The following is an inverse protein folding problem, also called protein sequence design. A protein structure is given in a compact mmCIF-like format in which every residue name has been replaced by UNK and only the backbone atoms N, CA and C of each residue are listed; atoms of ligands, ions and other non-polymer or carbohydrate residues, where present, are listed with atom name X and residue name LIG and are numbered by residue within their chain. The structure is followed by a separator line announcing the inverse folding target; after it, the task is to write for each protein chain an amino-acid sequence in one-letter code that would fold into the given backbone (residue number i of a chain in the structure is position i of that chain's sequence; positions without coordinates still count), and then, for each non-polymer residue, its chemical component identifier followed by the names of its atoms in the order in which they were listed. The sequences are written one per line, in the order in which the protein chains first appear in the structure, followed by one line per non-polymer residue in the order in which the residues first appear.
data_IF_072567807583
#
_entry.id   IF_072567807583
#
_cell.length_a   1.000
_cell.length_b   1.000
_cell.length_c   1.000
_cell.angle_alpha   90.00
_cell.angle_beta   90.00
_cell.angle_gamma   90.00
#
_symmetry.space_group_name_H-M   'P 1'
#
loop_
_entity.id
_entity.type
_entity.pdbx_description
1 polymer ?
#
# COMPACT_ATOMS: atom_id res chain seq x y z
N UNK A 1 -15.29 -12.95 13.10
CA UNK A 1 -16.26 -11.59 13.07
C UNK A 1 -17.09 -11.09 11.93
N UNK A 2 -18.21 -10.90 12.18
CA UNK A 2 -19.30 -10.27 10.91
C UNK A 2 -19.05 -8.45 10.54
N UNK A 3 -18.77 -7.75 11.55
CA UNK A 3 -18.54 -6.23 11.68
C UNK A 3 -17.42 -5.72 12.48
N UNK A 4 -16.85 -5.18 11.96
CA UNK A 4 -16.06 -4.02 12.18
C UNK A 4 -16.06 -2.53 12.75
N UNK A 5 -15.26 -1.51 13.11
CA UNK A 5 -15.27 -0.47 12.94
C UNK A 5 -14.02 -0.13 12.74
N UNK A 6 -13.57 0.43 11.53
CA UNK A 6 -12.17 1.25 11.18
C UNK A 6 -12.23 2.48 10.29
N UNK A 7 -11.17 2.76 10.65
CA UNK A 7 -11.37 4.52 9.79
C UNK A 7 -11.18 4.28 8.82
N UNK A 8 -11.85 5.23 8.03
CA UNK A 8 -11.92 5.88 6.49
C UNK A 8 -10.78 6.41 5.85
N UNK A 9 -10.51 5.74 4.70
CA UNK A 9 -9.18 6.32 3.88
C UNK A 9 -9.08 7.46 4.21
N UNK A 10 -9.88 8.79 4.27
CA UNK A 10 -9.63 9.90 4.07
C UNK A 10 -9.06 10.33 5.36
N UNK A 11 -9.72 10.06 6.34
CA UNK A 11 -8.57 9.79 7.68
C UNK A 11 -7.07 9.99 7.73
N UNK A 12 -6.86 8.64 7.08
CA UNK A 12 -5.35 8.14 7.09
C UNK A 12 -4.84 8.97 6.19
N UNK A 13 -5.41 9.19 5.26
CA UNK A 13 -4.81 10.13 4.38
C UNK A 13 -4.45 11.78 4.53
N UNK A 14 -4.94 12.18 5.82
CA UNK A 14 -5.17 13.61 6.33
C UNK A 14 -4.04 12.88 7.35
N UNK A 15 -3.62 12.12 7.48
CA UNK A 15 -2.18 12.16 8.55
C UNK A 15 -0.83 13.06 7.39
N UNK A 16 0.03 13.04 9.16
CA UNK A 16 1.24 14.39 8.53
C UNK A 16 2.25 12.87 7.81
N UNK A 17 2.53 11.35 8.23
CA UNK A 17 3.41 10.60 7.83
C UNK A 17 2.50 9.09 7.86
N UNK A 18 2.61 8.61 6.77
CA UNK A 18 2.21 7.41 6.69
C UNK A 18 3.20 6.38 6.42
N UNK A 19 3.30 5.10 7.65
CA UNK A 19 3.80 4.14 7.26
C UNK A 19 2.90 2.41 7.12
N UNK A 20 3.27 1.89 6.11
CA UNK A 20 2.39 1.02 5.54
C UNK A 20 3.62 -0.09 5.22
N UNK A 21 3.30 -1.29 6.14
CA UNK A 21 3.90 -2.55 6.29
C UNK A 21 3.16 -3.50 5.51
N UNK A 22 4.23 -4.32 4.82
CA UNK A 22 3.63 -5.41 4.22
C UNK A 22 4.52 -6.60 4.07
N UNK A 23 4.13 -7.53 4.49
CA UNK A 23 4.92 -8.77 4.10
C UNK A 23 3.99 -10.36 3.53
N UNK A 24 5.09 -10.92 3.28
CA UNK A 24 4.12 -12.32 2.66
C UNK A 24 4.26 -11.84 1.02
N UNK A 25 4.15 -13.21 0.62
CA UNK A 25 4.41 -13.24 -1.48
C UNK A 25 2.48 -13.14 -1.66
N UNK A 26 2.23 -13.37 -0.53
CA UNK A 26 0.55 -13.76 -0.90
C UNK A 26 -0.01 -11.64 -0.93
N UNK A 27 0.79 -10.97 -0.39
CA UNK A 27 0.88 -9.40 -0.64
C UNK A 27 1.68 -8.79 -1.95
N UNK A 28 2.39 -9.62 -2.92
CA UNK A 28 2.94 -9.00 -3.95
C UNK A 28 1.69 -8.75 -5.03
N UNK A 29 0.69 -9.00 -5.48
CA UNK A 29 0.09 -8.52 -6.19
C UNK A 29 -0.53 -7.36 -6.04
N UNK A 30 -0.93 -7.23 -4.49
CA UNK A 30 -1.53 -5.96 -4.10
C UNK A 30 -0.69 -4.98 -3.77
N UNK A 31 0.51 -5.54 -3.76
CA UNK A 31 1.93 -4.22 -3.40
C UNK A 31 2.02 -3.52 -4.82
N UNK A 32 1.99 -4.19 -5.82
CA UNK A 32 1.99 -3.95 -7.31
C UNK A 32 1.01 -2.92 -7.67
N UNK A 33 0.32 -3.86 -7.22
CA UNK A 33 -1.36 -2.87 -7.74
C UNK A 33 -1.14 -1.41 -7.06
N UNK A 34 -1.04 -1.64 -5.81
CA UNK A 34 -0.70 -0.52 -4.85
C UNK A 34 -0.15 1.16 -5.56
N UNK A 35 0.90 0.64 -6.25
CA UNK A 35 1.85 1.15 -6.37
C UNK A 35 2.51 1.48 -7.77
N UNK A 36 2.22 0.78 -8.34
CA UNK A 36 1.98 1.47 -10.02
C UNK A 36 0.71 1.07 -11.29
N UNK A 37 -0.10 0.68 -10.04
CA UNK A 37 -1.43 0.75 -10.93
C UNK A 37 -1.97 2.00 -10.51
N UNK A 38 -3.30 1.39 -11.08
CA UNK A 38 -4.48 3.37 -11.17
C UNK A 38 -5.37 3.56 -10.22
N UNK A 39 -5.35 4.53 -9.29
CA UNK A 39 -5.98 5.12 -8.39
C UNK A 39 -7.47 4.32 -8.81
N UNK A 40 -8.01 3.73 -7.69
CA UNK A 40 -9.56 3.11 -7.82
C UNK A 40 -10.03 2.70 -6.42
N UNK A 41 -11.06 2.40 -5.95
CA UNK A 41 -11.55 2.31 -5.13
C UNK A 41 -11.56 0.37 -4.61
N UNK A 42 -11.65 -0.06 -5.87
CA UNK A 42 -11.29 -1.25 -5.90
C UNK A 42 -9.80 -2.04 -4.96
N UNK A 43 -8.75 -1.11 -5.09
CA UNK A 43 -7.48 -0.83 -4.17
C UNK A 43 -7.36 0.20 -3.47
N UNK A 44 -7.85 0.36 -2.46
CA UNK A 44 -8.20 1.47 -1.76
C UNK A 44 -6.91 2.12 -1.49
N UNK A 45 -5.80 1.08 -0.85
CA UNK A 45 -3.69 1.64 -0.91
C UNK A 45 -3.68 2.19 -1.53
N UNK A 46 -4.47 2.10 -3.35
CA UNK A 46 -3.64 3.26 -4.19
C UNK A 46 -4.13 4.60 -3.91
N UNK A 47 -4.74 4.80 -2.78
CA UNK A 47 -4.84 6.45 -2.78
C UNK A 47 -3.79 6.95 -2.23
N UNK A 48 -2.72 6.11 -1.47
CA UNK A 48 -1.42 6.70 -0.81
C UNK A 48 -0.67 7.13 -2.00
N UNK A 49 -0.74 6.78 -2.86
CA UNK A 49 0.37 7.50 -4.18
C UNK A 49 0.29 8.89 -4.01
N UNK A 50 -1.38 9.60 -3.58
CA UNK A 50 -1.41 10.92 -2.89
C UNK A 50 -0.96 11.48 -2.41
N UNK A 51 -0.82 11.06 -1.20
CA UNK A 51 0.14 11.48 -0.26
C UNK A 51 1.22 11.75 0.01
N UNK A 52 1.83 13.25 0.07
CA UNK A 52 2.94 13.50 -0.09
C UNK A 52 4.14 12.79 0.89
N UNK A 53 4.38 12.37 1.42
CA UNK A 53 4.82 11.35 2.79
C UNK A 53 4.60 9.87 3.28
N UNK A 54 4.76 9.30 2.36
CA UNK A 54 4.35 7.52 2.23
C UNK A 54 6.21 6.84 2.22
N UNK A 55 6.06 5.91 3.59
CA UNK A 55 7.28 4.85 3.51
C UNK A 55 6.46 3.63 3.40
N UNK A 56 6.71 2.85 2.56
CA UNK A 56 6.40 1.62 2.81
C UNK A 56 7.21 0.63 2.81
N UNK A 57 7.42 0.05 3.83
CA UNK A 57 8.24 -1.16 3.74
C UNK A 57 7.69 -2.88 3.58
N UNK A 58 8.60 -3.63 2.67
CA UNK A 58 8.26 -4.43 2.26
C UNK A 58 9.48 -5.55 2.43
N UNK A 59 8.87 -7.10 2.19
CA UNK A 59 10.36 -7.64 1.94
C UNK A 59 10.20 -7.90 0.73
N UNK A 60 11.23 -9.18 0.21
CA UNK A 60 11.61 -9.59 -0.48
C UNK A 60 10.45 -10.47 -2.02
N UNK A 61 9.64 -10.74 -0.73
CA UNK A 61 8.61 -11.55 -1.35
C UNK A 61 7.15 -10.58 -1.20
N UNK A 62 6.97 -10.15 -0.80
CA UNK A 62 6.19 -8.79 -1.28
C UNK A 62 6.05 -7.84 -2.29
N UNK A 63 7.59 -7.87 -2.47
CA UNK A 63 8.32 -6.79 -3.63
C UNK A 63 8.46 -7.11 -4.70
N UNK A 64 8.50 -9.04 -4.89
CA UNK A 64 8.50 -9.97 -5.82
C UNK A 64 7.64 -9.45 -7.14
N UNK A 65 6.80 -8.72 -7.22
CA UNK A 65 6.38 -8.46 -8.08
C UNK A 65 6.74 -7.09 -9.31
N UNK A 66 6.89 -5.86 -8.02
CA UNK A 66 7.38 -4.78 -8.86
C UNK A 66 8.37 -5.07 -9.77
N UNK A 67 8.25 -3.46 -10.75
CA UNK A 67 9.28 -2.82 -11.97
C UNK A 67 10.37 -2.86 -11.89
N UNK A 68 10.36 -2.50 -10.57
CA UNK A 68 11.50 -1.39 -10.57
C UNK A 68 12.72 -1.92 -9.64
N UNK A 69 13.66 -1.64 -9.47
CA UNK A 69 14.78 -2.45 -8.87
C UNK A 69 14.82 -1.72 -7.77
N UNK A 70 14.59 -2.84 -6.16
CA UNK A 70 14.93 -2.10 -4.92
C UNK A 70 16.00 -2.01 -5.11
N UNK A 71 17.09 -0.73 -5.13
CA UNK A 71 18.26 -0.34 -4.95
C UNK A 71 18.28 -0.50 -3.42
N UNK A 72 19.44 -1.76 -3.14
CA UNK A 72 20.31 -2.01 -2.13
C UNK A 72 20.75 -0.99 -1.10
#
# INVERSE_FOLDING_TARGET
PTAAYSMGIGSILNSKNILLLAFGEEKAAAVKAMVEGPVTEEVPASALQKHPNVVVILDQAAASQLSGEADA
#
